data_IF_556259042929
#
_entry.id   IF_556259042929
#
_cell.length_a   1.000
_cell.length_b   1.000
_cell.length_c   1.000
_cell.angle_alpha   90.00
_cell.angle_beta   90.00
_cell.angle_gamma   90.00
#
_symmetry.space_group_name_H-M   'P 1'
#
loop_
_entity.id
_entity.type
_entity.pdbx_description
1 polymer ?
#
# COMPACT_ATOMS: atom_id res chain seq x y z
N UNK A 1 14.88 -7.78 1.94
CA UNK A 1 14.33 -8.86 1.09
C UNK A 1 15.15 -8.81 -0.24
N UNK A 2 14.89 -7.53 -0.74
CA UNK A 2 14.72 -7.98 -2.36
C UNK A 2 14.46 -8.46 -3.07
N UNK A 3 13.06 -8.71 -2.63
CA UNK A 3 12.47 -9.78 -3.75
C UNK A 3 11.57 -9.27 -4.27
N UNK A 4 11.12 -9.85 -5.74
CA UNK A 4 10.70 -8.98 -6.88
C UNK A 4 8.77 -9.71 -6.25
N UNK A 5 7.54 -8.68 -5.80
CA UNK A 5 6.44 -8.86 -5.05
C UNK A 5 5.40 -9.75 -6.57
N UNK A 6 6.25 -9.67 -7.44
CA UNK A 6 4.95 -9.84 -8.97
C UNK A 6 5.57 -11.60 -9.11
N UNK A 7 6.78 -12.01 -8.88
CA UNK A 7 7.60 -12.94 -9.29
C UNK A 7 7.07 -14.42 -7.93
N UNK A 8 7.09 -13.47 -6.68
CA UNK A 8 7.55 -14.29 -5.27
C UNK A 8 6.18 -14.64 -4.62
N UNK A 9 6.14 -15.62 -4.27
CA UNK A 9 4.74 -16.43 -3.74
C UNK A 9 5.04 -15.79 -2.09
N UNK A 10 4.48 -14.51 -1.70
CA UNK A 10 4.66 -13.85 -0.41
C UNK A 10 3.47 -13.56 0.48
N UNK A 11 3.03 -14.34 1.58
CA UNK A 11 1.67 -13.82 2.15
C UNK A 11 2.51 -12.97 3.54
N UNK A 12 1.20 -11.83 3.56
CA UNK A 12 1.57 -10.93 4.69
C UNK A 12 0.82 -11.45 5.57
N UNK A 13 0.75 -11.97 7.06
CA UNK A 13 -0.03 -12.32 7.96
C UNK A 13 -0.32 -11.62 8.99
N UNK A 14 -1.25 -11.26 9.79
CA UNK A 14 -1.31 -10.42 11.01
C UNK A 14 -0.29 -10.69 12.13
N UNK A 15 -0.35 -12.45 12.11
CA UNK A 15 0.88 -12.73 13.52
C UNK A 15 0.99 -14.21 12.50
N UNK A 16 2.22 -14.82 12.22
CA UNK A 16 2.63 -15.94 11.87
C UNK A 16 2.25 -16.99 13.07
N UNK A 17 2.93 -16.88 14.28
CA UNK A 17 2.88 -17.76 14.91
C UNK A 17 0.90 -18.39 15.66
N UNK A 18 0.37 -17.13 15.13
CA UNK A 18 -1.08 -17.61 15.44
C UNK A 18 -1.94 -18.20 14.20
N UNK A 19 -1.99 -19.41 14.11
CA UNK A 19 -2.71 -20.14 12.79
C UNK A 19 -4.33 -19.72 12.18
N UNK A 20 -4.70 -19.11 13.39
CA UNK A 20 -6.02 -18.41 13.01
C UNK A 20 -6.04 -17.17 12.48
N UNK A 21 -4.84 -16.58 12.24
CA UNK A 21 -4.56 -15.00 11.80
C UNK A 21 -4.37 -14.79 10.55
N UNK A 22 -4.97 -13.85 10.22
CA UNK A 22 -5.84 -13.31 8.60
C UNK A 22 -4.15 -13.08 7.89
N UNK A 23 -4.44 -13.40 6.49
CA UNK A 23 -4.07 -13.28 5.75
C UNK A 23 -4.28 -11.38 5.66
N UNK A 24 -3.11 -10.45 5.83
CA UNK A 24 -3.70 -9.31 5.37
C UNK A 24 -3.47 -8.96 3.79
N UNK A 25 -2.48 -9.38 2.65
CA UNK A 25 -2.13 -9.43 1.75
C UNK A 25 -0.91 -10.33 1.34
N UNK A 26 -1.19 -10.74 0.06
CA UNK A 26 -0.70 -11.81 -0.32
C UNK A 26 -0.55 -11.28 -2.26
N UNK A 27 0.59 -11.97 -3.15
CA UNK A 27 1.43 -11.18 -4.11
C UNK A 27 0.52 -12.28 -5.11
N UNK A 28 0.38 -11.86 -6.30
CA UNK A 28 -0.06 -12.39 -7.38
C UNK A 28 -0.36 -13.93 -7.61
N UNK A 29 1.16 -14.31 -7.72
CA UNK A 29 1.36 -15.63 -7.89
C UNK A 29 0.47 -16.94 -6.47
N UNK A 30 0.96 -15.90 -5.20
CA UNK A 30 -0.06 -16.90 -4.46
C UNK A 30 -0.92 -16.66 -4.14
N UNK A 31 -2.34 -15.58 -4.89
CA UNK A 31 -3.66 -15.80 -5.50
C UNK A 31 -3.60 -16.45 -6.29
N UNK A 32 -3.24 -16.81 -7.20
CA UNK A 32 -3.04 -18.12 -8.37
C UNK A 32 -3.38 -19.25 -7.30
N UNK A 33 -2.71 -19.75 -6.13
CA UNK A 33 -2.95 -20.78 -5.78
C UNK A 33 -4.23 -20.56 -5.26
N UNK A 34 -4.98 -20.10 -4.97
CA UNK A 34 -6.67 -19.95 -3.85
C UNK A 34 -6.43 -18.82 -2.54
N UNK A 35 -5.39 -18.78 -2.39
CA UNK A 35 -5.17 -18.11 -1.11
C UNK A 35 -5.67 -16.54 -1.53
N UNK A 36 -6.45 -15.84 -0.49
CA UNK A 36 -7.44 -14.32 -0.70
C UNK A 36 -6.71 -13.53 0.16
N UNK A 37 -7.40 -12.72 0.47
CA UNK A 37 -7.17 -11.42 1.32
C UNK A 37 -8.56 -12.43 2.25
N UNK A 38 -8.17 -12.17 3.63
CA UNK A 38 -8.83 -12.61 4.72
C UNK A 38 -8.94 -13.73 4.94
N UNK A 39 -8.33 -14.71 4.38
CA UNK A 39 -7.93 -16.38 4.35
C UNK A 39 -7.33 -16.32 5.56
N UNK A 40 -7.40 -17.45 6.13
CA UNK A 40 -6.37 -17.87 7.37
C UNK A 40 -5.08 -18.56 7.08
N UNK A 41 -4.01 -18.31 7.84
CA UNK A 41 -2.95 -18.67 7.81
C UNK A 41 -2.69 -20.31 7.75
N UNK A 42 -3.75 -20.89 8.48
CA UNK A 42 -3.81 -22.02 7.88
C UNK A 42 -4.19 -23.11 6.66
N UNK A 43 -4.79 -21.31 6.12
CA UNK A 43 -5.25 -22.29 4.97
C UNK A 43 -4.46 -22.32 3.53
N UNK A 44 -3.37 -21.46 4.32
CA UNK A 44 -2.11 -21.79 3.22
C UNK A 44 -1.22 -22.70 2.88
N UNK A 45 -0.93 -23.49 1.73
CA UNK A 45 -0.26 -24.62 1.75
C UNK A 45 1.09 -24.76 2.48
N UNK A 46 1.61 -25.49 3.07
CA UNK A 46 2.13 -25.62 3.34
C UNK A 46 3.82 -25.94 2.56
N UNK A 47 4.28 -24.97 1.60
CA UNK A 47 5.22 -25.39 1.07
C UNK A 47 6.77 -24.56 1.22
N UNK A 48 7.71 -24.56 0.85
CA UNK A 48 8.97 -24.19 1.11
C UNK A 48 8.93 -23.17 0.13
N UNK A 49 8.18 -23.15 -0.95
CA UNK A 49 8.53 -21.75 -1.79
C UNK A 49 7.45 -20.59 -1.59
N UNK A 50 7.05 -20.79 -0.48
CA UNK A 50 5.65 -20.30 0.14
C UNK A 50 5.81 -18.95 1.28
N UNK A 51 6.69 -17.95 1.36
CA UNK A 51 7.38 -16.80 2.32
C UNK A 51 5.77 -16.71 3.07
N UNK A 52 5.73 -16.48 3.87
CA UNK A 52 5.15 -16.34 5.47
C UNK A 52 5.70 -15.11 6.09
N UNK A 53 5.21 -13.26 5.97
CA UNK A 53 6.32 -12.94 7.00
C UNK A 53 5.07 -12.09 7.55
N UNK A 54 5.34 -11.49 9.28
CA UNK A 54 4.45 -10.30 9.62
C UNK A 54 4.46 -9.21 8.95
N UNK A 55 3.29 -8.32 9.18
CA UNK A 55 3.82 -7.12 8.59
C UNK A 55 4.80 -6.00 9.44
N UNK A 56 5.25 -5.37 8.85
CA UNK A 56 5.99 -4.14 9.28
C UNK A 56 5.53 -3.34 9.75
N UNK A 57 4.82 -2.85 10.66
CA UNK A 57 4.13 -1.41 10.28
C UNK A 57 4.62 0.18 10.24
N UNK A 58 5.71 0.34 10.80
CA UNK A 58 6.45 1.23 10.81
C UNK A 58 6.84 1.55 9.17
N UNK A 59 7.44 0.24 8.51
CA UNK A 59 7.13 0.83 7.15
C UNK A 59 5.65 1.43 6.11
N UNK A 60 4.34 0.79 6.71
CA UNK A 60 3.44 1.56 6.45
C UNK A 60 3.09 3.05 6.94
N UNK A 61 3.48 3.20 8.22
CA UNK A 61 2.79 4.40 8.66
C UNK A 61 3.97 5.38 8.33
N UNK A 62 5.37 4.90 8.08
CA UNK A 62 6.08 6.02 6.87
C UNK A 62 5.65 6.17 5.69
N UNK A 63 5.03 5.38 4.92
CA UNK A 63 4.42 5.51 3.66
C UNK A 63 3.14 6.41 3.47
N UNK A 64 2.41 6.02 4.55
CA UNK A 64 1.55 6.65 4.70
C UNK A 64 1.87 8.41 5.13
N UNK A 65 2.39 8.33 5.78
CA UNK A 65 2.94 9.77 6.17
C UNK A 65 3.64 10.64 4.96
N UNK A 66 4.21 10.04 4.37
CA UNK A 66 5.12 10.49 2.60
C UNK A 66 3.78 11.25 2.11
N UNK A 67 3.27 10.22 1.74
CA UNK A 67 1.82 10.55 0.70
C UNK A 67 0.93 11.73 1.64
N UNK A 68 0.81 11.39 2.88
CA UNK A 68 0.47 12.73 3.35
C UNK A 68 0.78 13.93 3.59
N UNK A 69 2.07 13.88 3.53
CA UNK A 69 3.00 15.26 3.06
C UNK A 69 2.74 15.53 1.25
N UNK A 70 2.85 14.63 0.77
CA UNK A 70 2.91 14.99 -0.71
C UNK A 70 1.31 15.45 -1.00
N UNK A 71 0.13 14.93 0.01
CA UNK A 71 -1.20 15.48 -0.82
C UNK A 71 -1.30 17.09 -0.08
N UNK A 72 -0.54 17.42 1.16
CA UNK A 72 -0.73 18.69 1.87
C UNK A 72 -0.10 19.66 1.02
N UNK A 73 0.97 19.25 -0.34
CA UNK A 73 1.55 19.89 -1.38
C UNK A 73 0.57 20.60 -2.15
N UNK A 74 -1.54 20.10 -2.03
CA UNK A 74 -1.55 20.25 -2.95
C UNK A 74 -2.93 21.12 -2.97
N UNK A 75 -3.09 20.73 -1.08
CA UNK A 75 -4.88 21.32 -0.70
C UNK A 75 -3.79 21.93 1.14
N UNK A 76 -4.95 22.92 1.40
CA UNK A 76 -4.86 23.32 2.55
C UNK A 76 -4.94 21.78 3.89
N UNK A 77 -5.09 22.18 4.99
CA UNK A 77 -4.72 21.13 5.93
C UNK A 77 -6.04 20.88 6.12
N UNK A 78 -6.90 21.42 6.03
CA UNK A 78 -8.55 21.95 6.53
C UNK A 78 -9.40 21.32 5.62
N UNK A 79 -8.79 20.86 4.39
CA UNK A 79 -9.18 20.49 2.92
C UNK A 79 -8.49 19.10 2.81
N UNK A 80 -7.98 18.44 3.66
CA UNK A 80 -7.16 17.45 3.81
C UNK A 80 -8.24 16.10 5.15
N UNK A 81 -8.54 15.55 5.08
CA UNK A 81 -9.18 14.10 5.61
C UNK A 81 -8.76 13.01 5.65
N UNK A 82 -7.64 12.49 6.94
CA UNK A 82 -6.73 11.07 6.72
C UNK A 82 -8.25 10.30 7.08
N UNK A 83 -8.64 9.48 6.70
CA UNK A 83 -9.74 8.12 7.34
C UNK A 83 -9.28 7.00 7.88
N UNK A 84 -8.03 6.33 6.82
CA UNK A 84 -7.33 5.20 7.49
C UNK A 84 -5.56 5.28 6.99
N UNK A 85 -4.92 4.43 7.50
CA UNK A 85 -3.49 4.36 7.09
C UNK A 85 -3.46 4.59 5.33
N UNK A 86 -4.15 3.46 4.56
CA UNK A 86 -4.54 3.78 3.05
C UNK A 86 -5.33 5.02 2.22
N UNK A 87 -5.95 5.27 3.43
CA UNK A 87 -7.06 6.04 3.04
C UNK A 87 -7.27 7.47 3.09
N UNK A 88 -7.55 8.75 2.66
CA UNK A 88 -7.72 9.71 2.65
C UNK A 88 -8.83 10.70 1.65
N UNK A 89 -9.26 11.78 2.05
CA UNK A 89 -10.09 12.61 1.15
C UNK A 89 -9.24 13.82 1.31
N UNK A 90 -9.45 14.27 0.03
CA UNK A 90 -9.04 15.98 -0.51
C UNK A 90 -9.65 16.71 -1.30
N UNK A 91 -10.15 17.96 -0.74
CA UNK A 91 -10.43 18.92 -1.55
C UNK A 91 -9.55 19.75 -2.30
N UNK A 92 -9.94 19.52 -3.72
CA UNK A 92 -8.88 20.15 -4.47
C UNK A 92 -9.28 21.38 -5.39
N UNK A 93 -10.92 21.84 -5.15
CA UNK A 93 -11.41 22.17 -5.43
C UNK A 93 -11.11 23.80 -5.90
N UNK A 94 -10.40 24.53 -5.17
CA UNK A 94 -9.83 25.43 -4.89
C UNK A 94 -8.28 25.57 -5.72
N UNK A 95 -7.59 24.64 -5.14
CA UNK A 95 -6.25 24.66 -5.55
C UNK A 95 -6.04 24.30 -6.83
N UNK A 96 -6.97 23.66 -7.98
CA UNK A 96 -6.98 22.54 -8.91
C UNK A 96 -6.08 23.55 -9.83
N UNK A 97 -6.40 24.80 -10.48
CA UNK A 97 -6.54 25.34 -11.32
C UNK A 97 -4.89 25.68 -11.25
N UNK A 98 -4.31 25.44 -10.07
CA UNK A 98 -2.59 25.78 -9.96
C UNK A 98 -2.24 24.82 -10.57
N UNK A 99 -2.64 23.37 -10.51
CA UNK A 99 -1.70 22.34 -11.29
C UNK A 99 -2.54 21.21 -12.22
N UNK A 100 -3.58 21.51 -12.41
CA UNK A 100 -3.76 20.68 -13.45
C UNK A 100 -5.15 21.93 -14.08
N UNK A 101 -5.54 21.08 -15.64
CA UNK A 101 -7.04 22.04 -16.25
C UNK A 101 -8.05 21.30 -15.28
N UNK A 102 -8.18 19.86 -15.10
CA UNK A 102 -9.42 19.07 -14.75
C UNK A 102 -9.08 17.93 -13.47
N UNK A 103 -9.90 17.74 -12.78
CA UNK A 103 -9.45 16.81 -12.22
C UNK A 103 -9.32 15.28 -12.09
N UNK A 104 -9.46 14.88 -13.84
CA UNK A 104 -8.71 13.49 -14.25
C UNK A 104 -7.08 13.91 -14.43
N UNK A 105 -7.10 15.32 -14.99
CA UNK A 105 -5.76 15.36 -14.86
C UNK A 105 -4.15 15.60 -13.64
N UNK A 106 -5.40 16.27 -12.49
CA UNK A 106 -4.82 16.00 -11.46
C UNK A 106 -4.41 14.79 -10.82
N UNK A 107 -5.68 13.75 -10.95
CA UNK A 107 -5.89 12.82 -10.69
C UNK A 107 -4.42 11.54 -11.27
N UNK A 108 -4.19 11.79 -12.41
CA UNK A 108 -2.99 11.21 -13.30
C UNK A 108 -1.63 11.39 -12.27
N UNK A 109 -1.42 13.05 -12.66
CA UNK A 109 -0.30 13.59 -12.16
C UNK A 109 -0.28 13.10 -10.74
N UNK A 110 -0.64 12.78 -9.78
CA UNK A 110 -0.77 12.68 -8.33
C UNK A 110 -0.53 11.25 -8.35
N UNK A 111 -1.25 10.47 -9.17
CA UNK A 111 -0.69 9.22 -8.97
C UNK A 111 0.78 8.68 -9.20
N UNK A 112 1.12 9.16 -10.06
CA UNK A 112 2.90 9.07 -10.66
C UNK A 112 3.54 9.46 -9.44
N UNK A 113 3.06 10.65 -9.03
CA UNK A 113 4.21 11.07 -8.14
C UNK A 113 4.14 10.27 -6.87
N UNK A 114 2.82 9.82 -6.38
CA UNK A 114 3.10 8.45 -5.34
C UNK A 114 3.85 6.80 -6.20
N UNK A 115 3.23 6.66 -7.04
CA UNK A 115 4.62 5.70 -7.67
C UNK A 115 5.76 6.13 -7.65
N UNK A 116 6.39 6.93 -8.08
CA UNK A 116 7.64 7.42 -7.81
C UNK A 116 7.74 7.54 -6.29
N UNK A 117 7.93 8.38 -5.60
CA UNK A 117 7.79 8.04 -3.88
C UNK A 117 7.70 6.37 -3.72
N UNK A 118 7.25 5.64 -3.98
CA UNK A 118 6.77 4.29 -3.38
C UNK A 118 7.90 3.61 -4.15
N UNK A 119 8.59 3.67 -5.37
CA UNK A 119 9.88 2.80 -5.83
C UNK A 119 11.10 3.90 -5.28
N UNK A 120 11.17 4.95 -4.69
CA UNK A 120 11.96 5.28 -4.04
C UNK A 120 12.67 4.74 -2.62
N UNK A 121 11.07 4.71 -1.73
CA UNK A 121 11.12 4.30 -0.33
C UNK A 121 11.66 2.56 -0.41
N UNK A 122 11.57 1.88 -1.62
CA UNK A 122 11.49 0.36 -1.65
C UNK A 122 12.59 0.65 -2.45
N UNK A 123 13.69 1.32 -3.21
CA UNK A 123 14.58 1.33 -3.00
C UNK A 123 15.95 1.78 -2.56
N UNK A 124 15.82 2.47 -1.17
CA UNK A 124 16.66 2.74 -0.34
C UNK A 124 16.57 1.71 0.89
N UNK A 125 17.25 1.14 1.19
CA UNK A 125 17.52 -0.19 2.14
C UNK A 125 17.01 0.30 3.44
#
# INVERSE_FOLDING_TARGET
MGLDPLCTKLAVVGDVNRQGSIVLAATPPLKELGVKKMSRLYEIPRRHDILIVNPTMEIYIRCSNYITKLALQYVAFEDFHQYSIDEFFMDVTASLHLFARNPYEFSMKFKREIYILQVLISTVP
#
